data_IF_622574927680
#
_entry.id   IF_622574927680
#
_cell.length_a   1.000
_cell.length_b   1.000
_cell.length_c   1.000
_cell.angle_alpha   90.00
_cell.angle_beta   90.00
_cell.angle_gamma   90.00
#
_symmetry.space_group_name_H-M   'P 1'
#
loop_
_entity.id
_entity.type
_entity.pdbx_description
1 polymer ?
#
# COMPACT_ATOMS: atom_id res chain seq x y z
N UNK A 1 0.92 -9.20 -16.55
CA UNK A 1 0.98 -9.81 -15.19
C UNK A 1 1.90 -8.64 -14.97
N UNK A 2 2.18 -7.79 -14.13
CA UNK A 2 2.33 -6.25 -13.93
C UNK A 2 2.54 -6.33 -12.17
N UNK A 3 3.21 -5.73 -12.26
CA UNK A 3 3.75 -5.35 -10.57
C UNK A 3 4.88 -4.37 -10.34
N UNK A 4 3.76 -3.37 -9.70
CA UNK A 4 4.14 -2.29 -8.98
C UNK A 4 5.01 -1.90 -7.93
N UNK A 5 6.18 -1.38 -7.98
CA UNK A 5 6.79 -1.18 -7.21
C UNK A 5 6.46 0.25 -6.43
N UNK A 6 6.48 0.26 -5.08
CA UNK A 6 6.09 1.84 -4.24
C UNK A 6 7.25 1.85 -3.38
N UNK A 7 8.46 2.98 -3.18
CA UNK A 7 9.41 3.24 -2.36
C UNK A 7 8.60 4.19 -0.62
N UNK A 8 8.54 3.03 0.17
CA UNK A 8 8.06 3.69 1.27
C UNK A 8 9.65 4.78 1.96
N UNK A 9 10.84 3.93 1.90
CA UNK A 9 11.87 4.59 2.69
C UNK A 9 11.90 5.71 2.92
N UNK A 10 11.44 6.65 2.09
CA UNK A 10 12.03 7.91 1.99
C UNK A 10 11.72 8.98 2.91
N UNK A 11 11.88 9.95 3.08
CA UNK A 11 12.20 10.93 4.31
C UNK A 11 10.77 11.45 4.35
N UNK A 12 9.90 11.59 3.71
CA UNK A 12 8.23 12.26 3.16
C UNK A 12 7.60 11.48 2.89
N UNK A 13 6.51 12.06 3.15
CA UNK A 13 5.28 11.67 2.71
C UNK A 13 5.07 11.34 1.10
N UNK A 14 4.59 9.83 1.65
CA UNK A 14 4.23 9.84 -0.39
C UNK A 14 2.91 8.89 -0.46
N UNK A 15 1.81 9.87 -1.73
CA UNK A 15 1.07 9.52 -1.87
C UNK A 15 1.23 8.47 -3.43
N UNK A 16 0.64 7.35 -3.85
CA UNK A 16 0.39 6.53 -4.76
C UNK A 16 -1.21 6.02 -4.98
N UNK A 17 -1.58 5.91 -6.92
CA UNK A 17 -2.15 5.54 -6.95
C UNK A 17 -2.48 3.96 -8.02
N UNK A 18 -2.61 3.34 -7.62
CA UNK A 18 -2.82 1.92 -8.86
C UNK A 18 -4.31 1.73 -9.18
N UNK A 19 -4.52 2.45 -10.73
CA UNK A 19 -5.83 2.96 -11.00
C UNK A 19 -6.96 1.43 -11.52
N UNK A 20 -6.01 0.42 -11.74
CA UNK A 20 -6.76 -0.93 -12.21
C UNK A 20 -5.83 -1.92 -12.07
N UNK A 21 -5.54 -2.82 -10.71
CA UNK A 21 -5.07 -3.54 -10.07
C UNK A 21 -6.09 -4.76 -10.87
N UNK A 22 -5.48 -5.56 -11.17
CA UNK A 22 -5.98 -6.78 -11.58
C UNK A 22 -5.58 -8.05 -10.87
N UNK A 23 -6.63 -9.51 -10.87
CA UNK A 23 -6.53 -10.46 -9.82
C UNK A 23 -4.72 -11.21 -10.03
N UNK A 24 -4.09 -10.89 -11.19
CA UNK A 24 -2.82 -11.90 -11.32
C UNK A 24 -1.42 -10.74 -10.66
N UNK A 25 -1.89 -9.19 -10.41
CA UNK A 25 -0.81 -8.69 -10.06
C UNK A 25 -0.82 -8.37 -8.80
N UNK A 26 0.03 -7.14 -8.39
CA UNK A 26 1.04 -7.33 -7.65
C UNK A 26 0.97 -5.68 -7.18
N UNK A 27 0.86 -5.21 -6.19
CA UNK A 27 1.56 -3.96 -5.77
C UNK A 27 2.39 -4.24 -4.56
N UNK A 28 3.75 -3.78 -4.46
CA UNK A 28 4.66 -3.82 -3.38
C UNK A 28 4.99 -2.58 -3.00
N UNK A 29 5.17 -2.33 -1.81
CA UNK A 29 5.15 -1.49 -1.06
C UNK A 29 6.64 -1.69 -0.29
N UNK A 30 7.52 -1.36 -0.11
CA UNK A 30 8.96 -1.17 -0.22
C UNK A 30 8.81 -0.51 1.40
N UNK A 31 9.92 -0.82 2.54
CA UNK A 31 9.97 -0.19 4.25
C UNK A 31 9.16 -1.13 4.94
N UNK A 32 8.45 -1.64 5.00
CA UNK A 32 7.91 -2.43 6.04
C UNK A 32 8.72 -2.99 6.93
N UNK A 33 8.33 -2.99 8.23
CA UNK A 33 8.92 -3.62 9.33
C UNK A 33 7.79 -4.33 9.97
N UNK A 34 8.27 -5.44 10.41
CA UNK A 34 7.12 -6.47 11.17
C UNK A 34 7.40 -5.92 12.67
N UNK A 35 5.81 -5.53 13.33
CA UNK A 35 6.01 -5.07 14.88
C UNK A 35 6.37 -3.62 14.98
N UNK A 36 6.74 -3.41 13.84
CA UNK A 36 6.69 -1.67 13.76
C UNK A 36 5.81 -0.49 12.95
N UNK A 37 5.92 -1.09 11.62
CA UNK A 37 4.74 -0.46 10.67
C UNK A 37 3.57 -0.70 10.89
N UNK A 38 2.24 -0.11 10.80
CA UNK A 38 1.15 -0.15 10.93
C UNK A 38 0.20 0.10 9.30
N UNK A 39 -0.81 -0.65 9.05
CA UNK A 39 -1.50 -0.41 8.12
C UNK A 39 -3.36 -0.10 8.46
N UNK A 40 -3.63 1.03 8.22
CA UNK A 40 -4.98 0.87 8.52
C UNK A 40 -5.36 1.44 6.53
N UNK A 41 -6.64 1.67 6.92
CA UNK A 41 -7.59 0.80 5.44
C UNK A 41 -8.21 2.68 5.65
N UNK A 42 -8.62 3.27 4.19
CA UNK A 42 -9.67 4.40 4.16
C UNK A 42 -10.54 4.00 3.43
N UNK A 43 -12.00 4.36 3.36
CA UNK A 43 -12.57 4.13 2.38
C UNK A 43 -13.24 5.03 1.39
N UNK A 44 -13.60 5.15 -0.06
CA UNK A 44 -13.75 5.63 -0.75
C UNK A 44 -12.77 7.31 -0.97
N UNK A 45 -11.35 7.35 -0.51
CA UNK A 45 -10.25 8.03 -1.15
C UNK A 45 -10.05 8.54 -1.81
N UNK A 46 -8.88 9.17 -2.00
CA UNK A 46 -8.02 9.41 -3.18
C UNK A 46 -8.08 10.89 -4.31
N UNK A 47 -7.63 10.66 -5.57
CA UNK A 47 -7.83 11.80 -6.69
C UNK A 47 -9.40 11.70 -7.04
N UNK A 48 -9.93 13.13 -7.35
CA UNK A 48 -11.30 12.22 -7.92
C UNK A 48 -11.21 11.77 -9.11
N UNK A 49 -11.91 11.18 -9.61
CA UNK A 49 -11.91 10.03 -10.88
C UNK A 49 -10.95 8.73 -10.73
N UNK A 50 -10.21 8.47 -9.16
CA UNK A 50 -9.40 7.40 -8.88
C UNK A 50 -9.58 7.04 -7.54
N UNK A 51 -10.90 7.60 -7.26
CA UNK A 51 -11.04 6.94 -6.00
C UNK A 51 -11.29 5.52 -5.65
N UNK A 52 -11.22 5.05 -4.56
CA UNK A 52 -11.45 3.70 -4.24
C UNK A 52 -10.31 3.65 -2.50
N UNK A 53 -10.13 1.98 -1.80
CA UNK A 53 -10.02 1.78 -0.93
C UNK A 53 -8.60 2.17 -0.97
N UNK A 54 -8.25 3.09 0.12
CA UNK A 54 -6.96 3.47 0.08
C UNK A 54 -5.86 2.98 1.50
N UNK A 55 -4.62 2.03 1.43
CA UNK A 55 -4.13 2.08 2.41
C UNK A 55 -3.09 3.21 2.85
N UNK A 56 -3.19 3.11 4.26
CA UNK A 56 -2.58 3.96 5.05
C UNK A 56 -1.33 3.42 6.02
N UNK A 57 -0.10 3.70 5.35
CA UNK A 57 1.07 2.91 6.43
C UNK A 57 1.94 3.77 7.15
N UNK A 58 2.10 3.52 8.49
CA UNK A 58 2.97 4.10 8.80
C UNK A 58 3.90 3.22 9.43
N UNK A 59 5.53 3.62 9.00
CA UNK A 59 6.47 3.00 8.56
C UNK A 59 7.36 2.77 9.97
N UNK A 60 7.34 3.95 10.81
CA UNK A 60 8.39 3.91 11.48
C UNK A 60 7.40 3.97 13.20
N UNK A 61 5.57 3.74 13.66
CA UNK A 61 5.18 3.54 14.27
C UNK A 61 4.77 5.03 15.00
N UNK A 62 5.24 6.05 14.92
CA UNK A 62 5.01 6.86 15.10
C UNK A 62 3.79 7.77 15.39
N UNK A 63 2.81 7.01 14.36
CA UNK A 63 1.00 6.96 14.70
C UNK A 63 0.83 7.98 13.27
N UNK A 64 1.81 8.68 12.85
CA UNK A 64 1.76 9.74 11.37
C UNK A 64 1.53 8.81 10.26
N UNK A 65 0.57 9.14 9.17
CA UNK A 65 0.80 8.47 8.00
C UNK A 65 2.29 9.32 7.07
N UNK A 66 2.60 8.18 6.42
CA UNK A 66 3.68 8.28 5.73
C UNK A 66 3.47 7.44 4.41
N UNK A 67 2.84 6.98 4.08
CA UNK A 67 2.07 6.71 2.60
C UNK A 67 0.93 6.37 2.70
N UNK A 68 0.18 6.98 1.74
CA UNK A 68 -0.90 7.03 1.28
C UNK A 68 -0.65 5.98 -0.35
N UNK A 69 -1.53 4.67 -0.51
CA UNK A 69 -1.77 4.27 -1.78
C UNK A 69 -3.05 3.63 -1.99
N UNK A 70 -3.65 4.38 -2.95
CA UNK A 70 -5.67 4.28 -3.50
C UNK A 70 -5.20 3.03 -4.53
N UNK A 71 -5.86 2.06 -4.14
CA UNK A 71 -6.47 1.14 -5.33
C UNK A 71 -7.59 1.56 -5.77
N UNK A 72 -8.05 2.00 -6.83
CA UNK A 72 -8.64 3.00 -8.01
C UNK A 72 -9.91 2.11 -7.75
N UNK A 73 -11.10 1.96 -8.52
CA UNK A 73 -12.55 1.30 -8.35
C UNK A 73 -12.16 0.00 -7.51
N UNK A 74 -11.44 -0.36 -6.64
CA UNK A 74 -11.59 -1.15 -5.34
C UNK A 74 -12.45 -1.26 -4.30
N UNK A 75 -12.97 -1.68 -3.46
CA UNK A 75 -13.87 -1.72 -2.41
C UNK A 75 -12.87 -2.44 -1.22
N UNK A 76 -13.27 -1.57 -0.20
CA UNK A 76 -12.48 -1.88 1.29
C UNK A 76 -12.74 -3.53 1.48
N UNK A 77 -11.93 -4.32 1.51
CA UNK A 77 -11.85 -6.47 1.63
C UNK A 77 -11.71 -7.00 0.65
N UNK A 78 -11.53 -5.83 -0.69
CA UNK A 78 -11.07 -6.79 -1.92
C UNK A 78 -9.97 -7.07 -1.84
N UNK A 79 -8.79 -6.48 -0.55
CA UNK A 79 -7.55 -6.64 -0.87
C UNK A 79 -6.41 -7.66 0.34
N UNK A 80 -6.34 -8.76 -0.11
CA UNK A 80 -4.81 -9.32 0.67
C UNK A 80 -3.47 -8.20 0.87
N UNK A 81 -3.31 -7.85 2.19
CA UNK A 81 -2.47 -7.47 2.53
C UNK A 81 -0.97 -8.21 3.06
N UNK A 82 -0.12 -8.65 2.69
CA UNK A 82 0.88 -9.83 3.31
C UNK A 82 2.68 -9.44 3.28
N UNK A 83 2.81 -9.20 4.44
CA UNK A 83 4.70 -9.06 5.01
C UNK A 83 5.63 -9.97 3.98
N UNK A 84 6.35 -9.34 3.60
CA UNK A 84 7.45 -10.80 3.21
C UNK A 84 8.63 -9.13 3.64
N UNK A 85 10.00 -10.52 3.16
CA UNK A 85 11.16 -9.59 3.09
C UNK A 85 12.49 -10.06 2.52
N UNK A 86 13.13 -9.30 1.79
CA UNK A 86 14.02 -9.82 0.24
C UNK A 86 15.40 -9.45 1.36
N UNK A 87 16.52 -10.24 1.71
CA UNK A 87 17.24 -9.75 2.60
C UNK A 87 17.00 -9.24 3.48
N UNK A 88 17.85 -7.88 3.81
CA UNK A 88 17.21 -6.88 4.47
C UNK A 88 15.95 -5.93 4.70
N UNK A 89 15.73 -6.06 3.35
CA UNK A 89 14.57 -4.88 3.18
C UNK A 89 13.27 -5.82 3.50
N UNK A 90 12.57 -5.46 4.10
CA UNK A 90 10.85 -5.53 4.54
C UNK A 90 10.33 -4.89 3.35
N UNK A 91 8.83 -5.62 3.20
CA UNK A 91 8.30 -4.92 2.19
C UNK A 91 6.72 -5.49 2.45
N UNK A 92 5.74 -4.73 1.85
CA UNK A 92 4.12 -5.31 2.16
C UNK A 92 3.47 -5.32 0.76
N UNK A 93 3.15 -6.85 0.78
CA UNK A 93 2.81 -7.03 -1.00
C UNK A 93 1.10 -6.71 -0.66
N UNK A 94 0.47 -5.98 -1.81
CA UNK A 94 -0.94 -6.02 -1.78
C UNK A 94 -1.81 -6.93 -3.53
N UNK A 95 -2.44 -7.53 -3.05
CA UNK A 95 -3.12 -8.12 -4.50
C UNK A 95 -4.70 -8.36 -3.69
N UNK A 96 -5.07 -8.55 -5.37
CA UNK A 96 -7.00 -8.72 -4.72
C UNK A 96 -7.17 -10.36 -4.32
N UNK A 97 -7.86 -10.20 -3.14
CA UNK A 97 -7.90 -11.30 -2.60
C UNK A 97 -8.73 -12.66 -3.40
#
# INVERSE_FOLDING_TARGET
MDTFFIDGRGQGLTWSTVADLQPEEWAIVWGWTDAVSHLTWEDLAGAAGHQGVTARIDFDGNGDTDLFLTFGGLAPGGLAATPGQIGTDGYLAFRIA
#
